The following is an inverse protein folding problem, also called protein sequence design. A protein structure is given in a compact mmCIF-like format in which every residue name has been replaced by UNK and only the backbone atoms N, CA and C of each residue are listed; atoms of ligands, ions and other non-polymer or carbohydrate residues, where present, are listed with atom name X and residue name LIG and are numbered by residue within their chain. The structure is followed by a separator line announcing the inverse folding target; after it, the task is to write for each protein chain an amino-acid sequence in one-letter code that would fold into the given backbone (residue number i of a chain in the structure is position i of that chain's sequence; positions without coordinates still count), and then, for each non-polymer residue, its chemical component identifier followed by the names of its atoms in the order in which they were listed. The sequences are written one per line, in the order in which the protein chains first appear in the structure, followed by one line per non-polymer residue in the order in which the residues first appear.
data_IF_297806849730
#
_entry.id   IF_297806849730
#
_cell.length_a   1.000
_cell.length_b   1.000
_cell.length_c   1.000
_cell.angle_alpha   90.00
_cell.angle_beta   90.00
_cell.angle_gamma   90.00
#
_symmetry.space_group_name_H-M   'P 1'
#
loop_
_entity.id
_entity.type
_entity.pdbx_description
1 polymer ?
#
# COMPACT_ATOMS: atom_id res chain seq x y z
N UNK A 1 3.87 17.16 -3.37
CA UNK A 1 3.61 16.05 -4.17
C UNK A 1 4.45 15.04 -4.88
N UNK A 2 3.64 13.78 -4.60
CA UNK A 2 4.64 12.70 -4.45
C UNK A 2 5.42 12.35 -5.77
N UNK A 3 6.29 11.50 -6.16
CA UNK A 3 7.69 11.39 -7.31
C UNK A 3 6.24 10.64 -8.31
N UNK A 4 6.92 10.80 -9.44
CA UNK A 4 6.15 10.17 -10.27
C UNK A 4 7.79 10.10 -11.16
N UNK A 5 8.13 8.81 -11.79
CA UNK A 5 7.52 7.81 -11.37
C UNK A 5 8.34 7.34 -9.60
N UNK A 6 7.61 6.57 -9.52
CA UNK A 6 7.62 5.62 -7.78
C UNK A 6 8.66 4.40 -8.12
N UNK A 7 9.56 4.01 -7.60
CA UNK A 7 10.28 3.16 -7.65
C UNK A 7 9.85 2.16 -6.18
N UNK A 8 9.37 0.88 -6.44
CA UNK A 8 8.89 -0.10 -5.25
C UNK A 8 10.15 -1.24 -5.75
N UNK A 9 11.09 -1.18 -4.74
CA UNK A 9 11.75 -2.74 -4.44
C UNK A 9 11.47 -3.93 -3.77
N UNK A 10 10.76 -4.56 -4.42
CA UNK A 10 10.57 -5.80 -3.79
C UNK A 10 11.80 -6.95 -4.10
N UNK A 11 12.45 -7.69 -3.08
CA UNK A 11 13.13 -8.88 -3.36
C UNK A 11 14.61 -8.61 -4.23
N UNK A 12 14.83 -7.49 -3.70
CA UNK A 12 16.19 -6.73 -4.51
C UNK A 12 16.04 -6.29 -6.39
N UNK A 13 14.51 -6.65 -6.86
CA UNK A 13 13.65 -6.12 -8.22
C UNK A 13 13.40 -4.74 -7.87
N UNK A 14 13.88 -4.00 -8.34
CA UNK A 14 12.81 -2.67 -9.12
C UNK A 14 11.76 -2.49 -9.78
N UNK A 15 10.78 -1.71 -9.37
CA UNK A 15 9.55 -1.85 -10.26
C UNK A 15 9.41 -0.29 -10.20
N UNK A 16 9.08 0.17 -11.74
CA UNK A 16 9.20 1.46 -11.59
C UNK A 16 7.28 1.49 -11.97
N UNK A 17 6.85 2.30 -10.81
CA UNK A 17 5.26 2.85 -10.86
C UNK A 17 5.11 4.43 -11.64
N UNK A 18 4.40 4.31 -12.76
CA UNK A 18 4.19 5.82 -13.76
C UNK A 18 2.93 5.83 -13.10
N UNK A 19 2.50 7.32 -12.48
CA UNK A 19 1.34 7.98 -12.29
C UNK A 19 0.44 7.85 -13.46
N UNK A 20 -0.94 7.01 -13.18
CA UNK A 20 -1.63 6.75 -14.48
C UNK A 20 -2.56 8.03 -14.36
N UNK A 21 -2.92 8.79 -13.85
CA UNK A 21 -3.65 10.08 -13.80
C UNK A 21 -5.08 9.93 -13.39
N UNK A 22 -5.47 9.03 -13.03
CA UNK A 22 -6.75 8.33 -12.52
C UNK A 22 -6.83 8.77 -10.77
N UNK A 23 -7.93 8.83 -10.43
CA UNK A 23 -8.47 8.65 -8.86
C UNK A 23 -9.06 8.33 -8.56
N UNK A 24 -9.23 7.80 -7.42
CA UNK A 24 -10.63 6.94 -6.93
C UNK A 24 -11.51 7.71 -6.80
N UNK A 25 -12.73 7.35 -6.99
CA UNK A 25 -14.18 8.03 -7.26
C UNK A 25 -14.45 8.20 -5.99
N UNK A 26 -14.17 7.16 -4.73
CA UNK A 26 -14.31 8.12 -3.25
C UNK A 26 -13.57 8.45 -2.82
N UNK A 27 -12.46 8.86 -3.39
CA UNK A 27 -11.61 9.92 -2.59
C UNK A 27 -10.82 10.69 -3.32
N UNK A 28 -11.75 11.83 -3.90
CA UNK A 28 -11.10 13.11 -5.02
C UNK A 28 -9.41 13.47 -4.59
N UNK A 29 -8.88 13.34 -3.38
CA UNK A 29 -7.20 13.24 -2.99
C UNK A 29 -6.64 11.97 -3.15
N UNK A 30 -6.88 11.67 -4.43
CA UNK A 30 -6.10 10.05 -4.52
C UNK A 30 -5.09 10.44 -5.80
N UNK A 31 -4.33 9.06 -5.76
CA UNK A 31 -3.52 8.91 -7.31
C UNK A 31 -3.10 7.71 -7.06
N UNK A 32 -3.17 7.11 -8.53
CA UNK A 32 -3.04 5.82 -8.72
C UNK A 32 -1.80 5.96 -9.43
N UNK A 33 -0.80 4.98 -8.71
CA UNK A 33 0.45 4.65 -10.14
C UNK A 33 0.31 3.26 -10.48
N UNK A 34 0.86 2.80 -11.67
CA UNK A 34 0.77 1.24 -11.82
C UNK A 34 2.48 1.09 -12.65
N UNK A 35 2.89 0.17 -12.72
CA UNK A 35 3.57 -0.91 -13.57
C UNK A 35 3.08 -0.90 -14.71
N UNK A 36 3.59 -0.78 -16.19
CA UNK A 36 3.53 -0.92 -17.72
C UNK A 36 2.58 -2.12 -18.07
N UNK A 37 2.71 -3.18 -17.14
CA UNK A 37 2.12 -4.65 -17.07
C UNK A 37 0.44 -4.58 -16.77
N UNK A 38 0.53 -3.57 -15.56
CA UNK A 38 -0.71 -3.74 -14.42
C UNK A 38 -0.82 -4.21 -13.87
N UNK A 39 0.26 -5.51 -13.92
CA UNK A 39 0.27 -6.12 -12.59
C UNK A 39 0.61 -5.31 -10.62
N UNK A 40 0.94 -4.41 -10.87
CA UNK A 40 1.29 -3.84 -9.49
C UNK A 40 0.91 -2.37 -9.50
N UNK A 41 0.18 -2.10 -8.89
CA UNK A 41 -0.63 -0.68 -8.08
C UNK A 41 -0.33 -0.15 -7.01
N UNK A 42 -0.04 1.18 -6.92
CA UNK A 42 0.28 1.58 -5.42
C UNK A 42 -0.93 2.90 -5.60
N UNK A 43 -1.89 2.95 -4.45
CA UNK A 43 -3.03 4.26 -4.44
C UNK A 43 -2.50 5.07 -3.24
N UNK A 44 -2.51 6.20 -2.85
CA UNK A 44 -2.81 7.17 -2.34
C UNK A 44 -3.64 7.94 -2.07
N UNK A 45 -4.27 7.87 -1.07
CA UNK A 45 -5.41 8.97 -0.55
C UNK A 45 -5.24 9.64 0.78
N UNK A 46 -5.98 10.91 0.68
CA UNK A 46 -6.03 11.37 2.13
C UNK A 46 -7.60 11.91 1.64
N UNK A 47 -8.23 11.36 3.42
CA UNK A 47 -9.42 11.99 3.72
C UNK A 47 -9.37 12.28 5.24
N UNK A 48 -10.46 13.40 5.44
CA UNK A 48 -11.12 13.99 6.72
C UNK A 48 -11.58 12.48 7.13
N UNK A 49 -11.41 11.79 8.50
CA UNK A 49 -12.33 10.80 8.87
C UNK A 49 -13.13 11.54 10.05
N UNK A 50 -12.51 12.40 10.88
CA UNK A 50 -13.46 12.87 11.77
C UNK A 50 -13.18 14.85 11.90
N UNK A 51 -13.85 15.71 12.38
CA UNK A 51 -13.44 17.02 12.69
C UNK A 51 -11.93 17.88 12.52
N UNK A 52 -11.06 16.82 13.35
CA UNK A 52 -9.77 16.72 13.48
C UNK A 52 -8.78 16.04 13.35
N UNK A 53 -9.26 14.97 12.71
CA UNK A 53 -8.47 14.39 12.19
C UNK A 53 -8.48 13.92 10.86
N UNK A 54 -6.98 13.34 9.89
CA UNK A 54 -6.90 13.28 8.58
C UNK A 54 -6.43 11.62 8.98
N UNK A 55 -7.09 11.35 7.36
CA UNK A 55 -6.61 9.54 7.83
C UNK A 55 -5.34 9.61 6.00
N UNK A 56 -4.43 9.35 6.33
CA UNK A 56 -3.22 9.01 5.03
C UNK A 56 -3.46 7.63 4.60
N UNK A 57 -3.19 7.65 3.01
CA UNK A 57 -3.41 5.47 3.22
C UNK A 57 -2.73 5.47 2.23
N UNK A 58 -1.28 5.00 1.91
CA UNK A 58 -1.33 4.39 0.76
C UNK A 58 -1.22 2.62 0.88
N UNK A 59 -1.54 2.34 -0.34
CA UNK A 59 -1.73 0.96 -0.59
C UNK A 59 -0.95 0.02 -1.65
N UNK A 60 -0.33 -0.88 -1.41
CA UNK A 60 0.94 -1.24 -2.58
C UNK A 60 -0.43 -3.01 -3.03
N UNK A 61 -0.51 -2.88 -4.52
CA UNK A 61 -1.56 -4.00 -4.53
C UNK A 61 -0.23 -4.78 -5.83
N UNK A 62 -0.38 -6.03 -5.54
CA UNK A 62 0.24 -7.17 -7.15
C UNK A 62 -0.53 -7.68 -7.03
N UNK A 63 -0.90 -7.90 -8.26
CA UNK A 63 -1.72 -9.49 -9.06
C UNK A 63 -0.50 -10.36 -9.26
N UNK A 64 -0.86 -11.59 -9.98
CA UNK A 64 -0.15 -12.42 -10.43
C UNK A 64 -1.48 -13.90 -10.72
N UNK A 65 -1.40 -14.07 -12.01
CA UNK A 65 -1.84 -15.26 -12.29
C UNK A 65 -1.07 -16.82 -11.54
N UNK A 66 -2.64 -17.17 -11.17
CA UNK A 66 -2.20 -18.68 -10.39
C UNK A 66 -3.27 -19.88 -11.01
N UNK A 67 -2.91 -21.12 -11.11
CA UNK A 67 -3.41 -21.92 -11.38
C UNK A 67 -4.57 -22.50 -10.25
N UNK A 68 -5.76 -23.07 -10.69
CA UNK A 68 -6.44 -23.31 -10.20
C UNK A 68 -5.63 -24.61 -9.24
N UNK A 69 -5.87 -25.18 -7.62
CA UNK A 69 -5.66 -26.28 -7.15
C UNK A 69 -6.07 -26.91 -7.33
N UNK A 70 -7.16 -27.88 -8.09
CA UNK A 70 -8.47 -28.48 -8.26
C UNK A 70 -8.44 -28.66 -10.02
N UNK A 71 -7.82 -27.90 -10.51
CA UNK A 71 -7.72 -27.84 -11.93
C UNK A 71 -7.12 -26.76 -12.54
N UNK A 72 -5.50 -27.65 -12.62
CA UNK A 72 -4.32 -26.79 -13.54
C UNK A 72 -4.53 -26.30 -14.98
N UNK A 73 -5.60 -26.31 -15.43
CA UNK A 73 -5.71 -25.72 -16.99
C UNK A 73 -6.79 -24.46 -16.59
N UNK A 74 -7.25 -24.32 -15.36
CA UNK A 74 -8.03 -23.20 -14.99
C UNK A 74 -6.68 -22.12 -14.57
N UNK A 75 -6.40 -20.92 -14.78
CA UNK A 75 -5.69 -20.21 -14.19
C UNK A 75 -7.11 -18.53 -14.05
N UNK A 76 -6.26 -18.44 -12.80
CA UNK A 76 -7.31 -16.95 -12.51
C UNK A 76 -6.28 -15.84 -11.87
N UNK A 77 -6.76 -14.83 -11.57
CA UNK A 77 -5.95 -13.53 -11.33
C UNK A 77 -5.66 -13.29 -9.47
N UNK A 78 -4.99 -13.34 -8.46
CA UNK A 78 -4.90 -13.48 -7.30
C UNK A 78 -4.10 -12.46 -6.82
N UNK A 79 -4.82 -11.88 -6.18
CA UNK A 79 -4.37 -10.01 -5.73
C UNK A 79 -4.05 -9.81 -4.22
N UNK A 80 -2.70 -9.46 -3.87
CA UNK A 80 -2.34 -9.63 -2.37
C UNK A 80 -2.22 -7.92 -2.00
N UNK A 81 -2.90 -7.17 -0.91
CA UNK A 81 -2.93 -6.15 -0.72
C UNK A 81 -2.29 -5.63 0.37
N UNK A 82 -1.06 -4.91 0.71
CA UNK A 82 -0.51 -4.66 1.65
C UNK A 82 -0.95 -3.03 1.72
N UNK A 83 -1.41 -2.47 3.06
CA UNK A 83 -1.58 -1.19 3.57
C UNK A 83 -1.06 -0.16 4.77
N UNK A 84 -0.13 0.64 4.38
CA UNK A 84 -0.21 2.13 5.68
C UNK A 84 -1.42 2.59 5.92
N UNK A 85 -1.78 3.03 6.98
CA UNK A 85 -3.14 4.13 7.28
C UNK A 85 -2.53 5.01 8.42
N UNK A 86 -2.04 6.06 8.54
CA UNK A 86 -1.87 7.14 9.16
C UNK A 86 -2.81 8.06 9.69
N UNK A 87 -3.59 7.97 10.71
CA UNK A 87 -4.28 9.09 10.87
C UNK A 87 -3.88 9.91 12.11
N UNK A 88 -3.91 10.97 12.21
CA UNK A 88 -3.63 11.90 12.75
C UNK A 88 -4.50 13.21 13.09
N UNK A 89 -4.08 13.71 14.21
CA UNK A 89 -4.35 15.15 14.48
C UNK A 89 -4.03 16.21 13.54
N UNK A 90 -5.12 17.08 13.47
CA UNK A 90 -4.97 18.43 12.61
C UNK A 90 -3.60 19.24 13.02
N UNK A 91 -3.58 19.02 14.64
CA UNK A 91 -2.51 19.58 15.69
C UNK A 91 -2.33 18.61 16.58
N UNK A 92 -1.25 18.84 16.86
CA UNK A 92 -0.47 18.46 18.43
C UNK A 92 0.24 17.57 18.37
N UNK A 93 0.80 17.24 17.24
CA UNK A 93 2.05 16.07 16.97
C UNK A 93 2.82 16.90 15.03
N UNK A 94 3.83 16.95 15.64
CA UNK A 94 4.94 17.54 14.92
C UNK A 94 4.84 16.25 13.58
N UNK A 95 5.16 16.29 12.35
CA UNK A 95 5.29 15.96 10.89
C UNK A 95 6.56 14.76 11.50
N UNK A 96 7.40 15.35 12.11
CA UNK A 96 8.42 14.37 13.02
C UNK A 96 8.75 13.19 13.77
N UNK A 97 7.47 13.64 14.94
CA UNK A 97 6.95 12.53 15.67
C UNK A 97 6.00 11.63 14.95
N UNK A 98 5.35 11.89 13.99
CA UNK A 98 4.63 11.16 13.36
C UNK A 98 5.71 9.89 12.34
N UNK A 99 6.60 10.96 12.18
CA UNK A 99 7.45 9.79 11.30
C UNK A 99 8.17 8.39 12.22
N UNK A 100 8.80 9.46 13.64
CA UNK A 100 9.28 8.35 14.34
C UNK A 100 8.53 7.27 14.84
N UNK A 101 6.91 7.44 14.73
CA UNK A 101 5.79 6.14 15.20
C UNK A 101 6.25 5.55 14.10
N UNK A 102 5.97 6.11 12.52
CA UNK A 102 5.83 5.25 11.37
C UNK A 102 6.73 4.30 11.26
N UNK A 103 8.38 4.79 11.81
CA UNK A 103 9.79 4.57 11.56
C UNK A 103 9.71 2.76 12.75
N UNK A 104 9.29 3.02 13.86
CA UNK A 104 9.18 1.69 15.23
C UNK A 104 8.32 0.99 14.65
N UNK A 105 7.18 1.17 13.29
CA UNK A 105 6.04 0.48 13.33
C UNK A 105 6.44 -0.59 12.34
N UNK A 106 7.23 0.21 11.68
CA UNK A 106 7.65 -0.71 10.00
C UNK A 106 9.07 -1.40 10.96
N UNK A 107 10.28 -0.75 11.74
CA UNK A 107 11.07 -1.86 12.18
C UNK A 107 10.27 -3.00 13.04
N UNK A 108 9.14 -2.82 13.42
CA UNK A 108 8.61 -4.17 14.35
C UNK A 108 7.90 -5.41 13.46
N UNK A 109 7.79 -4.68 11.66
CA UNK A 109 7.85 -5.74 10.61
C UNK A 109 8.63 -6.84 9.73
N UNK A 110 8.80 -7.57 10.78
CA UNK A 110 10.08 -8.28 10.31
C UNK A 110 9.51 -9.58 9.87
N UNK A 111 10.13 -10.12 9.03
CA UNK A 111 9.93 -11.24 8.08
C UNK A 111 9.08 -12.83 9.31
N UNK A 112 9.66 -13.01 10.23
CA UNK A 112 9.02 -13.65 11.43
C UNK A 112 8.28 -13.33 12.10
N UNK A 113 7.73 -11.97 12.39
CA UNK A 113 5.87 -11.38 12.34
C UNK A 113 5.09 -11.32 11.58
N UNK A 114 5.48 -11.40 10.19
CA UNK A 114 5.10 -11.39 8.68
C UNK A 114 4.35 -13.01 8.72
N UNK A 115 5.25 -13.96 9.24
CA UNK A 115 4.83 -14.79 8.77
C UNK A 115 3.59 -15.09 9.79
N UNK A 116 3.91 -15.29 11.08
CA UNK A 116 3.37 -15.32 12.50
C UNK A 116 1.53 -14.84 12.05
N UNK A 117 1.69 -13.75 11.74
CA UNK A 117 0.53 -12.82 11.11
C UNK A 117 -0.20 -13.66 9.82
N UNK A 118 0.46 -14.15 9.02
CA UNK A 118 0.13 -15.11 7.83
C UNK A 118 -0.35 -16.58 8.18
N UNK A 119 0.37 -16.95 9.54
CA UNK A 119 -0.20 -18.56 10.19
C UNK A 119 -1.55 -17.77 11.35
N UNK A 120 -2.42 -16.54 11.58
CA UNK A 120 -3.25 -16.03 12.36
C UNK A 120 -2.83 -16.29 13.88
N UNK A 121 -1.55 -15.84 13.86
CA UNK A 121 -1.17 -16.05 15.47
C UNK A 121 -1.68 -14.44 15.93
N UNK A 122 -2.41 -14.21 16.93
CA UNK A 122 -2.82 -12.98 17.82
C UNK A 122 -1.99 -12.46 18.94
#
# INVERSE_FOLDING_TARGET
MLADPITLTVNAVPFTLNRTGETDQSSPNSSVYATSDLNRHLRVSHQTAKIDTVRSLIRSEVRKVSADPLNASISTYKTVSVYLVIEHPTAGFSTTEIDQEVQGFKALLTTSLVGELMGGEV
#
